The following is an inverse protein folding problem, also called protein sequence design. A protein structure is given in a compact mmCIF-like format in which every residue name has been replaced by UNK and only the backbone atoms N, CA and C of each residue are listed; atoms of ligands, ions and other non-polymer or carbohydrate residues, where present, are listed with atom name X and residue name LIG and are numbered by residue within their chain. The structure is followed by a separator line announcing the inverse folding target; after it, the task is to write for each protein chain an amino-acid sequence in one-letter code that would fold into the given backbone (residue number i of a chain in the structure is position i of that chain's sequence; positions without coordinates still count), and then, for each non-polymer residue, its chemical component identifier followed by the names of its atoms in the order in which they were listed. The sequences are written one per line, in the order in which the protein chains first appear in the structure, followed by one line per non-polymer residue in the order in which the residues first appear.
data_IF_374904946144
#
_entry.id   IF_374904946144
#
_cell.length_a   1.000
_cell.length_b   1.000
_cell.length_c   1.000
_cell.angle_alpha   90.00
_cell.angle_beta   90.00
_cell.angle_gamma   90.00
#
_symmetry.space_group_name_H-M   'P 1'
#
loop_
_entity.id
_entity.type
_entity.pdbx_description
1 polymer ?
#
# COMPACT_ATOMS: atom_id res chain seq x y z
N UNK A 1 5.62 9.89 2.02
CA UNK A 1 4.37 9.34 2.12
C UNK A 1 2.93 10.54 1.88
N UNK A 2 3.25 11.88 2.11
CA UNK A 2 2.40 12.86 1.61
C UNK A 2 2.54 12.47 -0.28
N UNK A 3 3.69 12.94 -0.71
CA UNK A 3 3.61 12.87 -2.49
C UNK A 3 3.04 11.65 -2.45
N UNK A 4 2.77 10.65 -1.70
CA UNK A 4 2.14 9.00 -2.07
C UNK A 4 0.73 8.91 -1.98
N UNK A 5 0.11 9.94 -0.67
CA UNK A 5 -1.15 10.10 -0.62
C UNK A 5 -1.80 10.83 -1.73
N UNK A 6 -0.90 11.71 -2.44
CA UNK A 6 -1.33 13.33 -3.55
C UNK A 6 -1.88 12.68 -4.90
N UNK A 7 -1.02 11.13 -4.77
CA UNK A 7 -1.39 10.34 -6.35
C UNK A 7 -3.01 10.26 -6.45
N UNK A 8 -3.62 11.13 -7.18
CA UNK A 8 -5.22 11.14 -7.47
C UNK A 8 -6.08 10.44 -6.66
N UNK A 9 -5.64 9.18 -7.06
CA UNK A 9 -6.57 7.66 -6.65
C UNK A 9 -6.52 7.83 -5.15
N UNK A 10 -5.98 8.34 -4.26
CA UNK A 10 -6.13 8.46 -2.91
C UNK A 10 -6.76 9.17 -1.84
N UNK A 11 -6.55 10.54 -2.75
CA UNK A 11 -6.59 12.00 -1.60
C UNK A 11 -7.85 12.16 -1.17
N UNK A 12 -9.03 11.56 -1.72
CA UNK A 12 -10.55 11.77 -1.07
C UNK A 12 -10.69 10.92 0.24
N UNK A 13 -9.97 10.21 0.16
CA UNK A 13 -9.75 8.18 0.94
C UNK A 13 -8.55 8.56 1.71
N UNK A 14 -7.79 8.97 2.40
CA UNK A 14 -6.23 9.17 2.93
C UNK A 14 -5.94 10.61 3.32
N UNK A 15 -5.87 10.63 5.02
CA UNK A 15 -5.95 11.31 5.91
C UNK A 15 -4.16 11.46 6.29
N UNK A 16 -3.43 12.06 6.39
CA UNK A 16 -2.00 12.12 7.05
C UNK A 16 -2.12 12.64 8.10
N UNK A 17 -1.79 11.82 8.90
CA UNK A 17 -1.43 11.95 10.64
C UNK A 17 -2.81 12.37 11.34
N UNK A 18 -3.35 11.14 11.59
CA UNK A 18 -4.62 10.91 12.20
C UNK A 18 -4.30 11.10 13.85
N UNK A 19 -5.04 11.43 14.43
CA UNK A 19 -5.22 11.59 15.91
C UNK A 19 -6.65 10.99 16.54
N UNK A 20 -5.96 10.43 17.71
CA UNK A 20 -7.32 10.13 19.12
C UNK A 20 -7.19 11.39 19.57
N UNK A 21 -7.85 11.16 20.74
CA UNK A 21 -8.38 12.10 22.07
C UNK A 21 -8.26 11.64 23.22
N UNK A 22 -7.25 10.59 23.16
CA UNK A 22 -6.72 9.68 24.26
C UNK A 22 -5.90 11.10 25.46
N UNK A 23 -4.92 11.43 24.81
CA UNK A 23 -4.46 12.51 25.33
C UNK A 23 -4.81 13.95 25.51
N UNK A 24 -6.11 14.29 25.02
CA UNK A 24 -6.62 15.56 24.80
C UNK A 24 -6.76 16.38 26.12
N UNK A 25 -7.09 15.64 27.42
CA UNK A 25 -7.08 16.34 28.70
C UNK A 25 -5.66 16.35 29.26
N UNK A 26 -4.89 15.65 29.21
CA UNK A 26 -3.62 15.46 30.07
C UNK A 26 -2.44 16.42 29.01
N UNK A 27 -2.67 16.37 27.54
CA UNK A 27 -1.70 17.24 27.15
C UNK A 27 -1.57 18.40 26.22
N UNK A 28 -3.23 19.14 26.31
CA UNK A 28 -3.74 19.74 25.31
C UNK A 28 -4.19 19.60 23.68
N UNK A 29 -3.66 18.13 23.71
CA UNK A 29 -3.87 17.41 22.09
C UNK A 29 -4.28 16.05 22.05
N UNK A 30 -4.42 15.64 21.11
CA UNK A 30 -4.53 14.23 20.68
C UNK A 30 -3.44 13.37 20.45
N UNK A 31 -3.51 12.46 20.44
CA UNK A 31 -2.47 11.40 19.59
C UNK A 31 -2.25 11.04 18.97
N UNK A 32 -1.25 11.35 18.20
CA UNK A 32 -1.34 10.39 16.75
C UNK A 32 -1.70 9.05 16.87
N UNK A 33 -2.28 8.93 15.79
CA UNK A 33 -2.46 7.12 15.28
C UNK A 33 -1.56 6.81 14.46
N UNK A 34 -1.86 7.39 13.37
CA UNK A 34 -0.78 6.81 11.92
C UNK A 34 -0.23 7.82 11.15
N UNK A 35 0.86 7.93 10.68
CA UNK A 35 1.14 9.18 9.79
C UNK A 35 0.61 9.47 8.76
N UNK A 36 -0.09 8.14 8.09
CA UNK A 36 -1.24 7.57 6.84
C UNK A 36 -2.63 6.80 7.24
N UNK A 37 -3.62 7.14 7.08
CA UNK A 37 -4.67 6.87 7.30
C UNK A 37 -5.03 6.45 5.88
N UNK A 38 -5.48 5.54 4.94
CA UNK A 38 -6.39 5.64 3.92
C UNK A 38 -7.73 4.33 4.22
N UNK A 39 -8.97 4.54 3.98
CA UNK A 39 -10.19 3.97 3.96
C UNK A 39 -10.72 4.13 3.14
N UNK A 40 -10.36 2.79 1.98
CA UNK A 40 -11.24 2.29 1.11
C UNK A 40 -12.23 1.08 1.04
N UNK A 41 -13.36 1.24 0.93
CA UNK A 41 -14.51 0.31 1.13
C UNK A 41 -14.21 -0.68 2.28
N UNK A 42 -14.06 -1.45 2.26
CA UNK A 42 -14.05 -2.59 3.66
C UNK A 42 -12.00 -2.71 3.84
N UNK A 43 -11.51 -1.83 3.41
CA UNK A 43 -9.74 -1.95 3.25
C UNK A 43 -9.85 -0.47 4.16
N UNK A 44 -8.86 -1.08 5.41
CA UNK A 44 -8.36 0.34 5.85
C UNK A 44 -6.69 -0.10 6.40
N UNK A 45 -6.13 0.91 5.64
CA UNK A 45 -4.54 0.60 5.75
C UNK A 45 -3.91 1.63 6.42
N UNK A 46 -3.44 1.41 7.49
CA UNK A 46 -2.04 2.39 8.24
C UNK A 46 -0.85 2.20 7.76
N UNK A 47 -0.33 3.38 8.01
CA UNK A 47 0.74 3.62 7.56
C UNK A 47 1.72 4.12 8.93
N UNK A 48 2.90 3.51 8.91
CA UNK A 48 3.30 3.98 9.99
C UNK A 48 5.34 4.45 9.24
N UNK A 49 5.86 5.58 9.66
CA UNK A 49 7.07 5.79 9.09
C UNK A 49 8.12 5.93 9.83
N UNK A 50 8.87 5.28 9.80
CA UNK A 50 10.73 5.63 10.79
C UNK A 50 11.70 5.66 9.92
N UNK A 51 12.25 6.70 9.78
CA UNK A 51 13.35 6.90 9.95
C UNK A 51 14.75 7.18 10.98
N UNK A 52 15.13 5.64 11.07
CA UNK A 52 16.46 5.33 12.50
C UNK A 52 17.43 5.61 11.52
N UNK A 53 18.32 6.14 11.88
CA UNK A 53 20.12 6.39 11.29
C UNK A 53 20.73 5.09 11.49
N UNK A 54 21.30 4.85 10.53
CA UNK A 54 22.03 3.72 10.77
C UNK A 54 23.39 3.63 11.46
N UNK A 55 24.01 2.52 12.26
CA UNK A 55 25.08 2.94 13.03
C UNK A 55 26.38 2.41 12.29
N UNK A 56 26.68 3.20 11.30
CA UNK A 56 27.75 2.74 10.28
C UNK A 56 29.62 2.26 11.48
N UNK A 57 29.74 3.04 12.91
CA UNK A 57 30.68 2.61 13.41
C UNK A 57 30.41 1.48 14.44
N UNK A 58 29.81 0.65 13.85
CA UNK A 58 29.73 -0.51 14.85
C UNK A 58 29.47 -1.94 13.22
N UNK A 59 29.57 -3.26 14.04
CA UNK A 59 29.11 -4.23 13.35
C UNK A 59 28.34 -4.69 13.09
N UNK A 60 27.94 -5.31 11.87
CA UNK A 60 26.48 -4.34 10.60
C UNK A 60 25.70 -5.77 11.54
N UNK A 61 26.10 -6.91 12.55
CA UNK A 61 25.08 -7.34 13.59
C UNK A 61 24.19 -6.53 14.14
N UNK A 62 25.25 -5.99 15.26
CA UNK A 62 24.83 -5.26 16.40
C UNK A 62 24.24 -4.06 15.86
N UNK A 63 24.50 -3.19 14.45
CA UNK A 63 24.05 -2.19 13.88
C UNK A 63 22.71 -2.41 13.73
N UNK A 64 22.53 -3.92 12.91
CA UNK A 64 21.15 -4.27 12.19
C UNK A 64 20.13 -4.48 13.44
N UNK A 65 20.77 -5.21 14.88
CA UNK A 65 19.70 -5.40 15.96
C UNK A 65 19.31 -3.96 16.54
N UNK A 66 20.06 -3.35 16.29
CA UNK A 66 19.82 -1.71 17.28
C UNK A 66 18.65 -0.85 16.15
N UNK A 67 18.94 -1.11 14.64
CA UNK A 67 18.14 -0.66 13.95
C UNK A 67 16.55 -1.12 13.71
N UNK A 68 16.56 -2.50 13.68
CA UNK A 68 15.68 -3.04 13.72
C UNK A 68 14.64 -3.22 14.81
N UNK A 69 15.27 -3.11 16.26
CA UNK A 69 14.24 -2.41 17.15
C UNK A 69 13.45 -1.14 17.47
N UNK A 70 14.34 -0.06 16.42
CA UNK A 70 14.39 1.44 16.71
C UNK A 70 12.88 1.58 15.39
N UNK A 71 13.59 1.04 14.32
CA UNK A 71 12.70 1.12 13.00
C UNK A 71 11.26 0.09 13.09
N UNK A 72 11.77 -1.10 12.99
CA UNK A 72 10.75 -2.14 12.92
C UNK A 72 9.67 -2.15 13.91
N UNK A 73 10.36 -3.16 14.93
CA UNK A 73 9.61 -2.95 15.97
C UNK A 73 9.10 -1.90 17.00
N UNK A 74 9.69 -0.71 16.65
CA UNK A 74 8.63 0.45 17.27
C UNK A 74 7.75 1.29 16.04
N UNK A 75 7.52 0.77 14.96
CA UNK A 75 6.50 0.51 14.04
C UNK A 75 5.65 0.04 14.06
N UNK A 76 5.96 -1.46 14.54
CA UNK A 76 5.08 -2.86 14.41
C UNK A 76 4.04 -2.41 16.13
N UNK A 77 4.84 -1.81 17.31
CA UNK A 77 3.83 -1.64 18.65
C UNK A 77 3.41 0.02 18.29
N UNK A 78 3.56 1.11 17.46
CA UNK A 78 2.71 2.00 16.58
C UNK A 78 1.41 1.12 15.83
N UNK A 79 1.50 0.59 15.02
CA UNK A 79 0.65 -0.32 13.96
C UNK A 79 -0.22 -0.96 15.05
N UNK A 80 0.15 -1.66 16.27
CA UNK A 80 -0.85 -2.59 16.90
C UNK A 80 -1.21 -1.33 17.86
N UNK A 81 -0.67 -0.43 18.03
CA UNK A 81 -1.92 0.66 19.25
C UNK A 81 -2.96 1.34 18.27
N UNK A 82 -2.17 1.36 16.54
CA UNK A 82 -3.58 2.16 15.83
C UNK A 82 -4.48 1.43 15.88
N UNK A 83 -4.23 0.28 14.96
CA UNK A 83 -5.26 -1.10 15.06
C UNK A 83 -6.10 -1.11 16.26
N UNK A 84 -5.95 -1.38 17.19
CA UNK A 84 -6.37 -1.45 18.37
C UNK A 84 -7.34 -0.26 19.00
N UNK A 85 -6.95 1.17 18.84
CA UNK A 85 -7.91 1.85 19.05
C UNK A 85 -9.12 2.05 17.71
N UNK A 86 -8.49 1.50 16.65
CA UNK A 86 -9.78 1.99 15.78
C UNK A 86 -10.35 0.48 15.97
N UNK A 87 -10.07 -0.59 16.67
CA UNK A 87 -11.44 -1.50 16.87
C UNK A 87 -12.35 -1.03 18.27
N UNK A 88 -11.69 -0.18 19.22
CA UNK A 88 -12.41 0.02 20.11
C UNK A 88 -13.35 0.91 19.91
N UNK A 89 -12.55 1.73 19.28
CA UNK A 89 -13.18 3.56 19.19
C UNK A 89 -13.24 4.06 18.18
N UNK A 90 -13.98 3.27 17.00
CA UNK A 90 -14.04 3.41 15.35
C UNK A 90 -14.50 5.18 14.77
N UNK A 91 -14.92 5.64 16.10
CA UNK A 91 -15.79 6.97 15.50
C UNK A 91 -15.33 8.20 16.58
N UNK A 92 -13.66 8.05 16.92
CA UNK A 92 -12.89 8.86 17.90
C UNK A 92 -11.27 9.04 16.98
N UNK A 93 -11.60 9.29 15.61
CA UNK A 93 -10.39 9.17 15.24
C UNK A 93 -10.49 10.95 14.17
N UNK A 94 -9.60 11.60 13.83
CA UNK A 94 -9.96 12.65 13.60
C UNK A 94 -8.33 13.20 12.83
N UNK A 95 -8.99 14.20 12.17
CA UNK A 95 -8.28 14.79 11.76
C UNK A 95 -7.23 15.84 11.81
N UNK A 96 -6.62 16.50 12.64
CA UNK A 96 -6.25 17.25 13.63
C UNK A 96 -6.20 16.92 14.84
N UNK A 97 -5.23 17.65 15.44
CA UNK A 97 -4.48 17.10 16.67
C UNK A 97 -5.31 18.10 17.40
N UNK A 98 -6.57 18.91 17.46
CA UNK A 98 -7.00 19.38 18.37
C UNK A 98 -8.32 18.70 18.55
N UNK A 99 -8.36 16.82 18.02
CA UNK A 99 -9.28 16.11 17.52
C UNK A 99 -10.82 17.19 17.60
N UNK A 100 -10.94 18.21 16.70
CA UNK A 100 -11.95 19.05 16.43
C UNK A 100 -12.81 18.41 15.17
N UNK A 101 -12.22 17.75 14.34
CA UNK A 101 -12.54 17.36 12.84
C UNK A 101 -12.73 15.73 13.01
N UNK A 102 -13.76 15.11 12.87
CA UNK A 102 -13.58 13.64 12.53
C UNK A 102 -13.16 13.17 11.42
N UNK A 103 -13.15 11.68 11.03
CA UNK A 103 -12.40 11.32 9.82
C UNK A 103 -13.99 11.75 8.86
N UNK A 104 -13.66 12.25 7.63
CA UNK A 104 -14.70 12.27 6.88
C UNK A 104 -15.48 11.76 6.42
N UNK A 105 -14.66 10.10 6.18
CA UNK A 105 -15.21 9.05 5.59
C UNK A 105 -15.33 7.86 6.86
N UNK A 106 -16.31 7.37 7.29
CA UNK A 106 -16.75 6.62 8.51
C UNK A 106 -15.80 5.27 8.43
N UNK A 107 -15.29 5.01 9.41
CA UNK A 107 -14.37 3.57 9.06
C UNK A 107 -15.32 2.41 8.85
N UNK A 108 -15.04 1.11 8.18
CA UNK A 108 -16.22 -0.22 7.94
C UNK A 108 -16.59 -0.61 9.36
N UNK A 109 -17.54 -1.29 9.62
CA UNK A 109 -17.61 -2.10 10.80
C UNK A 109 -16.65 -2.99 10.82
N UNK A 110 -15.93 -3.39 12.15
CA UNK A 110 -14.92 -4.64 12.53
C UNK A 110 -15.25 -5.99 11.98
N UNK A 111 -16.60 -6.60 11.78
CA UNK A 111 -16.96 -7.64 10.84
C UNK A 111 -16.11 -7.75 9.53
N UNK A 112 -16.45 -6.45 8.66
CA UNK A 112 -16.25 -6.45 7.35
C UNK A 112 -14.83 -6.10 7.10
N UNK A 113 -14.12 -4.97 8.20
CA UNK A 113 -12.92 -4.31 7.96
C UNK A 113 -11.52 -5.33 7.62
N UNK A 114 -10.48 -5.28 6.43
CA UNK A 114 -10.11 -5.79 6.23
C UNK A 114 -8.78 -4.70 6.49
N UNK A 115 -7.97 -4.84 8.01
CA UNK A 115 -6.98 -4.03 7.57
C UNK A 115 -5.63 -4.61 7.26
N UNK A 116 -4.72 -3.38 7.23
CA UNK A 116 -3.77 -3.69 6.15
C UNK A 116 -2.43 -2.28 7.40
N UNK A 117 -1.60 -3.14 7.61
CA UNK A 117 -0.27 -2.54 8.51
C UNK A 117 0.66 -2.46 7.50
N UNK A 118 0.98 -1.15 7.85
CA UNK A 118 2.23 -0.95 6.77
C UNK A 118 3.70 -0.27 7.05
N UNK A 119 4.39 -0.63 7.66
CA UNK A 119 5.50 -0.12 8.09
C UNK A 119 6.76 0.65 7.12
N UNK A 120 6.68 1.37 6.98
CA UNK A 120 8.05 2.06 6.06
C UNK A 120 8.99 2.37 6.60
N UNK A 121 10.47 1.90 6.87
CA UNK A 121 11.59 1.74 7.33
C UNK A 121 12.38 2.30 6.48
N UNK A 122 13.45 3.30 7.23
CA UNK A 122 14.51 4.09 6.26
C UNK A 122 15.33 4.27 6.99
N UNK A 123 16.77 4.14 6.68
CA UNK A 123 18.13 4.86 6.76
C UNK A 123 18.91 3.58 7.03
N UNK A 124 18.44 2.60 6.57
CA UNK A 124 19.86 1.22 6.01
C UNK A 124 19.93 1.10 4.76
N UNK A 125 19.38 1.94 3.86
CA UNK A 125 19.50 1.54 2.58
C UNK A 125 20.81 1.43 2.28
N UNK A 126 22.00 2.43 2.59
CA UNK A 126 22.96 2.64 2.10
C UNK A 126 23.93 1.06 2.65
N UNK A 127 23.54 1.04 4.15
CA UNK A 127 24.10 -0.25 4.49
C UNK A 127 23.92 -1.06 3.79
N UNK A 128 22.50 -1.20 3.77
CA UNK A 128 22.05 -2.94 2.96
C UNK A 128 22.36 -3.02 1.49
N UNK A 129 22.85 -1.78 0.45
CA UNK A 129 23.59 -2.25 -0.71
C UNK A 129 24.76 -2.51 -0.57
N UNK A 130 25.84 -2.33 0.64
CA UNK A 130 27.11 -2.34 0.75
C UNK A 130 27.63 -3.96 0.90
N UNK A 131 26.00 -4.56 2.10
CA UNK A 131 26.14 -5.81 2.46
C UNK A 131 26.09 -6.74 1.57
N UNK A 132 24.87 -6.54 0.39
CA UNK A 132 24.52 -7.33 -0.56
C UNK A 132 25.60 -7.01 -1.55
N UNK A 133 25.80 -5.97 -2.05
CA UNK A 133 26.39 -5.54 -2.98
C UNK A 133 25.02 -5.23 -4.39
N UNK A 134 24.37 -5.28 -3.48
CA UNK A 134 22.99 -5.28 -4.34
C UNK A 134 22.87 -3.41 -4.96
N UNK A 135 22.66 -3.31 -6.13
CA UNK A 135 22.76 -1.90 -6.84
C UNK A 135 21.23 -0.75 -5.80
N UNK A 136 20.51 -1.67 -5.38
CA UNK A 136 19.53 -0.61 -4.69
C UNK A 136 19.45 -0.32 -3.23
N UNK A 137 19.86 -1.36 -2.65
CA UNK A 137 19.80 -1.07 -1.21
C UNK A 137 18.37 -1.80 -0.75
N UNK A 138 17.68 -2.77 -1.39
CA UNK A 138 16.58 -2.59 -0.91
C UNK A 138 16.28 -3.95 0.27
N UNK A 139 15.44 -3.96 1.33
CA UNK A 139 15.62 -5.11 2.41
C UNK A 139 15.12 -6.84 1.45
N UNK A 140 15.37 -7.26 1.60
CA UNK A 140 15.16 -8.92 1.53
C UNK A 140 14.18 -9.64 1.97
N UNK A 141 13.17 -10.49 1.39
CA UNK A 141 12.22 -10.97 2.30
C UNK A 141 12.55 -12.57 1.84
N UNK A 142 12.65 -13.36 3.46
CA UNK A 142 12.35 -14.26 3.71
C UNK A 142 11.09 -15.03 4.48
N UNK A 143 10.27 -15.30 4.21
CA UNK A 143 8.66 -16.10 4.97
C UNK A 143 8.99 -16.35 6.02
N UNK A 144 9.97 -17.24 6.05
CA UNK A 144 10.72 -18.23 7.15
C UNK A 144 10.93 -17.43 8.51
N UNK A 145 11.38 -16.23 8.51
CA UNK A 145 12.28 -15.77 9.39
C UNK A 145 10.56 -14.50 9.89
N UNK A 146 10.81 -15.24 11.35
CA UNK A 146 9.72 -14.62 12.00
C UNK A 146 9.85 -13.94 13.60
N UNK A 147 9.33 -13.51 13.98
CA UNK A 147 9.63 -12.45 15.40
C UNK A 147 11.08 -12.28 15.65
N UNK A 148 11.34 -12.76 17.24
CA UNK A 148 12.62 -12.41 17.44
C UNK A 148 13.56 -13.15 16.34
N UNK A 149 13.23 -13.89 15.99
CA UNK A 149 14.55 -14.53 15.02
C UNK A 149 15.03 -13.72 14.04
N UNK A 150 14.74 -12.15 13.69
CA UNK A 150 15.30 -11.55 12.85
C UNK A 150 16.75 -10.32 13.54
N UNK A 151 16.67 -10.80 15.05
CA UNK A 151 17.73 -10.48 15.56
C UNK A 151 18.64 -11.28 16.32
N UNK A 152 18.11 -12.41 16.77
CA UNK A 152 19.12 -13.37 17.15
C UNK A 152 20.18 -14.08 16.29
N UNK A 153 21.03 -13.54 16.75
CA UNK A 153 22.34 -13.54 16.58
C UNK A 153 23.04 -14.70 16.81
N UNK A 154 22.66 -15.18 17.87
CA UNK A 154 23.64 -16.75 17.84
C UNK A 154 22.74 -17.69 16.84
N UNK A 155 21.74 -17.46 15.94
CA UNK A 155 21.33 -18.51 14.40
C UNK A 155 22.57 -18.90 13.59
N UNK A 156 23.03 -19.85 13.02
CA UNK A 156 23.76 -20.00 12.17
C UNK A 156 23.34 -19.35 10.90
N UNK A 157 22.33 -19.40 10.58
CA UNK A 157 21.55 -18.30 9.63
C UNK A 157 20.96 -17.11 9.75
N UNK A 158 21.39 -16.56 10.86
CA UNK A 158 21.20 -15.16 10.97
C UNK A 158 22.17 -14.23 10.01
N UNK A 159 21.30 -13.42 9.56
CA UNK A 159 21.75 -12.37 8.43
C UNK A 159 20.76 -10.78 8.25
N UNK A 160 21.61 -9.90 8.74
CA UNK A 160 21.16 -8.45 9.06
C UNK A 160 20.57 -7.95 7.58
N UNK A 161 19.66 -7.11 7.53
CA UNK A 161 18.60 -6.90 6.16
C UNK A 161 17.81 -7.96 5.56
N UNK A 162 17.40 -8.89 6.14
CA UNK A 162 16.42 -9.76 6.13
C UNK A 162 15.34 -9.56 7.08
N UNK A 163 14.19 -9.29 6.50
CA UNK A 163 12.85 -9.22 6.90
C UNK A 163 11.88 -10.69 6.00
N UNK A 164 10.89 -11.23 7.30
CA UNK A 164 9.33 -11.76 6.89
C UNK A 164 8.71 -11.43 7.67
N UNK A 165 7.32 -12.36 8.79
CA UNK A 165 6.45 -12.19 9.01
C UNK A 165 6.73 -11.72 10.90
N UNK A 166 6.72 -10.36 11.19
CA UNK A 166 7.24 -9.49 12.08
C UNK A 166 6.29 -9.41 12.58
N UNK A 167 4.90 -10.08 12.95
CA UNK A 167 3.85 -9.58 14.02
C UNK A 167 3.12 -11.05 13.66
N UNK A 168 3.47 -12.37 13.96
CA UNK A 168 2.88 -13.78 13.56
C UNK A 168 2.16 -14.08 14.33
N UNK A 169 1.80 -13.27 15.31
CA UNK A 169 0.85 -13.56 16.43
C UNK A 169 -0.64 -12.61 16.42
N UNK A 170 -0.53 -11.52 15.35
CA UNK A 170 -1.23 -10.34 15.24
C UNK A 170 -2.10 -10.08 13.90
N UNK A 171 -1.69 -9.00 13.53
CA UNK A 171 -2.30 -8.48 12.03
C UNK A 171 -0.88 -8.29 11.41
N UNK A 172 -0.99 -8.92 10.06
CA UNK A 172 0.33 -9.63 9.41
C UNK A 172 0.93 -7.50 8.88
N UNK A 173 1.74 -7.46 9.32
CA UNK A 173 2.28 -5.85 9.31
C UNK A 173 3.73 -6.40 7.72
N UNK A 174 3.16 -4.79 6.82
CA UNK A 174 3.40 -5.04 5.65
C UNK A 174 4.97 -4.11 6.15
N UNK A 175 6.34 -4.53 6.15
CA UNK A 175 7.89 -3.83 6.11
C UNK A 175 8.15 -3.57 4.38
N UNK A 176 8.19 -2.54 4.55
CA UNK A 176 9.10 -1.78 3.11
C UNK A 176 9.83 -0.84 3.51
N UNK A 177 10.88 -1.06 2.51
CA UNK A 177 11.77 0.13 2.56
C UNK A 177 11.98 1.03 1.52
N UNK A 178 12.10 2.66 1.58
CA UNK A 178 11.49 3.58 0.93
C UNK A 178 11.62 3.17 -0.80
N UNK A 179 12.38 2.25 -1.00
CA UNK A 179 12.50 1.95 -2.62
C UNK A 179 12.04 0.85 -3.02
N UNK A 180 11.38 -0.47 -2.34
CA UNK A 180 10.55 -1.34 -2.24
C UNK A 180 9.04 -0.41 -2.85
N UNK A 181 8.55 0.35 -1.39
CA UNK A 181 7.31 1.10 -1.93
C UNK A 181 7.40 1.75 -2.71
N UNK A 182 8.29 2.49 -3.37
CA UNK A 182 8.06 3.36 -4.70
C UNK A 182 7.62 2.53 -6.10
N UNK A 183 8.70 1.20 -6.04
CA UNK A 183 8.03 0.53 -7.31
C UNK A 183 6.79 0.06 -6.83
N UNK A 184 6.21 -1.05 -6.01
CA UNK A 184 4.87 -1.13 -5.65
C UNK A 184 3.59 0.17 -5.69
N UNK A 185 4.36 1.22 -5.48
CA UNK A 185 3.01 2.37 -5.68
C UNK A 185 3.11 2.78 -7.17
N UNK A 186 4.39 2.64 -8.11
CA UNK A 186 4.20 2.92 -9.28
C UNK A 186 3.41 2.26 -10.33
N UNK A 187 3.87 0.64 -9.75
CA UNK A 187 2.97 -0.58 -10.37
C UNK A 187 1.44 -0.39 -10.33
N UNK A 188 1.53 -0.41 -9.40
CA UNK A 188 -0.07 -0.48 -8.33
C UNK A 188 -0.70 0.44 -7.80
N UNK A 189 -1.30 1.26 -9.40
CA UNK A 189 -1.68 2.85 -9.26
C UNK A 189 -3.15 2.93 -8.60
N UNK A 190 -3.99 1.67 -8.34
CA UNK A 190 -5.37 2.18 -8.27
C UNK A 190 -5.64 1.42 -6.70
N UNK A 191 -6.34 1.99 -5.48
CA UNK A 191 -6.49 1.55 -4.41
C UNK A 191 -6.84 -0.29 -4.92
N UNK A 192 -7.45 -0.80 -5.82
CA UNK A 192 -7.63 -2.14 -5.99
C UNK A 192 -6.70 -2.85 -6.15
N UNK A 193 -5.78 -2.62 -6.96
CA UNK A 193 -4.39 -2.84 -7.33
C UNK A 193 -3.54 -3.53 -6.05
N UNK A 194 -3.89 -2.25 -5.40
CA UNK A 194 -2.69 -2.38 -3.89
C UNK A 194 -3.57 -2.82 -3.14
N UNK A 195 -4.61 -2.88 -2.83
CA UNK A 195 -5.17 -3.57 -1.59
C UNK A 195 -5.17 -5.04 -1.99
N UNK A 196 -5.68 -5.63 -3.11
CA UNK A 196 -5.53 -7.00 -3.69
C UNK A 196 -3.94 -7.30 -3.29
N UNK A 197 -2.83 -6.47 -3.89
CA UNK A 197 -1.16 -6.78 -3.50
C UNK A 197 -0.98 -6.96 -2.27
N UNK A 198 -1.48 -6.02 -1.23
CA UNK A 198 -0.97 -6.22 0.03
C UNK A 198 -1.95 -7.31 0.83
N UNK A 199 -2.66 -7.74 0.57
CA UNK A 199 -3.60 -9.26 0.61
C UNK A 199 -2.90 -10.30 0.33
N UNK A 200 -2.92 -10.29 -1.01
CA UNK A 200 -2.20 -11.75 -1.38
C UNK A 200 -0.44 -11.99 -0.94
N UNK A 201 0.29 -10.71 -0.46
CA UNK A 201 1.27 -10.66 -0.18
C UNK A 201 1.19 -10.83 1.76
N UNK A 202 0.75 -10.68 2.57
CA UNK A 202 0.03 -10.79 3.49
C UNK A 202 -0.08 -12.69 3.61
N UNK A 203 -0.43 -13.32 2.80
CA UNK A 203 -0.97 -14.85 2.17
C UNK A 203 0.29 -15.18 1.83
N UNK A 204 0.89 -14.94 0.84
CA UNK A 204 1.96 -15.96 0.44
C UNK A 204 3.06 -15.47 1.81
N UNK A 205 3.71 -14.80 2.42
CA UNK A 205 4.31 -14.57 3.27
C UNK A 205 4.25 -15.54 4.70
N UNK A 206 3.46 -15.42 5.15
CA UNK A 206 2.19 -16.54 6.13
C UNK A 206 3.02 -17.78 5.25
N UNK A 207 2.11 -18.39 4.31
CA UNK A 207 2.33 -19.80 3.70
C UNK A 207 3.95 -19.77 4.08
N UNK A 208 4.74 -19.09 3.85
CA UNK A 208 6.04 -20.18 4.03
C UNK A 208 6.49 -20.13 2.87
N UNK A 209 6.24 -19.71 1.29
CA UNK A 209 6.06 -20.07 0.52
C UNK A 209 7.46 -19.44 -0.11
N UNK A 210 7.79 -18.19 0.00
CA UNK A 210 8.40 -17.41 -0.78
C UNK A 210 9.96 -17.96 0.05
N UNK A 211 10.73 -18.33 -0.37
CA UNK A 211 11.79 -19.10 0.40
C UNK A 211 12.80 -17.64 1.15
N UNK A 212 13.21 -16.81 -0.51
CA UNK A 212 13.93 -15.35 -0.92
C UNK A 212 13.33 -14.65 -1.79
N UNK A 213 13.34 -13.15 -1.51
CA UNK A 213 12.73 -12.64 -2.61
C UNK A 213 14.31 -11.64 -2.15
N UNK A 214 14.85 -11.14 -3.38
CA UNK A 214 15.83 -10.67 -3.05
C UNK A 214 15.68 -8.58 -2.66
N UNK A 215 14.44 -8.66 -3.36
CA UNK A 215 13.82 -6.66 -2.89
C UNK A 215 12.41 -7.20 -3.35
N UNK A 216 11.40 -6.34 -2.89
CA UNK A 216 10.09 -5.92 -3.20
C UNK A 216 9.84 -5.47 -4.35
N UNK A 217 10.36 -5.04 -5.33
CA UNK A 217 10.63 -5.24 -6.85
C UNK A 217 10.69 -6.15 -7.24
N UNK A 218 11.34 -7.43 -7.05
CA UNK A 218 11.49 -8.79 -7.41
C UNK A 218 10.60 -9.64 -7.20
N UNK A 219 9.58 -9.05 -5.88
CA UNK A 219 8.52 -9.98 -5.66
C UNK A 219 7.23 -9.28 -6.14
N UNK A 220 7.09 -8.10 -6.62
CA UNK A 220 6.49 -7.30 -7.27
C UNK A 220 6.13 -7.94 -9.19
N UNK A 221 7.52 -7.58 -9.26
CA UNK A 221 7.72 -8.35 -11.11
C UNK A 221 7.43 -9.45 -11.38
N UNK A 222 7.42 -10.61 -10.06
CA UNK A 222 6.91 -12.28 -9.77
C UNK A 222 5.60 -11.97 -10.29
N UNK A 223 4.92 -10.96 -9.04
CA UNK A 223 3.35 -11.20 -9.31
C UNK A 223 2.86 -10.14 -10.69
N UNK A 224 3.45 -9.55 -11.15
CA UNK A 224 2.57 -8.72 -12.30
C UNK A 224 2.94 -9.36 -13.76
N UNK A 225 4.12 -10.38 -13.27
CA UNK A 225 4.30 -11.34 -14.57
C UNK A 225 3.31 -12.26 -14.31
N UNK A 226 2.88 -13.31 -13.62
CA UNK A 226 2.01 -14.61 -13.08
C UNK A 226 0.85 -13.99 -13.44
N UNK A 227 0.56 -12.35 -13.26
CA UNK A 227 -0.72 -12.20 -13.71
C UNK A 227 -0.88 -12.18 -15.33
N UNK A 228 0.12 -11.68 -16.28
CA UNK A 228 -0.14 -11.94 -17.42
C UNK A 228 -0.12 -13.25 -17.55
N UNK A 229 0.37 -14.47 -17.33
CA UNK A 229 0.78 -15.80 -18.01
C UNK A 229 -0.35 -16.12 -17.39
N UNK A 230 -0.98 -16.03 -16.01
CA UNK A 230 -2.12 -17.31 -15.63
C UNK A 230 -3.41 -16.30 -15.24
N UNK A 231 -3.50 -15.48 -15.99
CA UNK A 231 -4.88 -14.43 -16.34
C UNK A 231 -5.41 -13.79 -14.94
N UNK A 232 -4.54 -14.01 -13.55
CA UNK A 232 -4.80 -12.98 -12.43
C UNK A 232 -3.13 -13.08 -11.85
N UNK A 233 -3.26 -12.19 -11.17
CA UNK A 233 -2.05 -11.72 -10.27
C UNK A 233 -1.88 -12.79 -9.36
N UNK A 234 -0.32 -13.06 -9.06
CA UNK A 234 -0.02 -13.82 -7.85
C UNK A 234 1.78 -13.96 -7.73
N UNK A 235 2.04 -14.38 -6.63
CA UNK A 235 3.16 -14.56 -6.48
C UNK A 235 3.72 -16.10 -7.04
N UNK A 236 3.09 -16.89 -6.97
CA UNK A 236 3.33 -18.50 -7.04
C UNK A 236 2.79 -19.14 -8.64
N UNK A 237 3.55 -19.32 -9.50
CA UNK A 237 2.70 -19.20 -10.62
C UNK A 237 2.25 -20.71 -10.66
N UNK A 238 0.47 -20.42 -11.28
CA UNK A 238 -0.34 -21.63 -11.57
C UNK A 238 0.52 -23.39 -11.36
N UNK A 239 1.54 -23.28 -12.45
CA UNK A 239 2.03 -24.86 -12.71
C UNK A 239 2.74 -25.55 -11.39
N UNK A 240 3.51 -24.37 -10.51
CA UNK A 240 4.43 -24.84 -9.21
C UNK A 240 2.92 -25.04 -8.48
N UNK A 241 1.91 -24.11 -8.27
CA UNK A 241 0.90 -24.60 -7.65
C UNK A 241 0.04 -25.54 -7.23
N UNK A 242 0.31 -26.50 -8.31
CA UNK A 242 0.27 -28.03 -8.71
C UNK A 242 1.21 -29.59 -8.27
N UNK A 243 2.19 -28.94 -8.40
CA UNK A 243 3.32 -29.94 -8.64
C UNK A 243 4.29 -30.17 -7.56
N UNK A 244 4.29 -28.95 -6.42
CA UNK A 244 5.25 -29.44 -5.02
C UNK A 244 4.35 -28.26 -3.84
N UNK A 245 3.25 -28.89 -3.39
CA UNK A 245 2.96 -28.30 -1.95
C UNK A 245 4.36 -27.68 -1.24
N UNK A 246 5.45 -28.25 -1.01
CA UNK A 246 6.43 -27.75 0.29
C UNK A 246 8.00 -27.43 -1.12
N UNK A 247 7.70 -26.99 -1.93
CA UNK A 247 8.74 -26.30 -2.68
C UNK A 247 8.33 -24.65 -1.91
N UNK A 248 9.76 -23.99 -1.77
CA UNK A 248 9.74 -22.50 -1.56
C UNK A 248 9.84 -22.19 -2.66
N UNK A 249 9.61 -20.69 -3.23
CA UNK A 249 10.04 -20.71 -4.32
C UNK A 249 11.26 -19.13 -3.71
N UNK A 250 12.31 -19.50 -4.72
CA UNK A 250 13.36 -17.96 -4.78
C UNK A 250 12.96 -17.02 -5.66
N UNK A 251 12.95 -16.15 -5.82
CA UNK A 251 12.96 -14.54 -6.33
C UNK A 251 14.05 -13.84 -6.50
N UNK A 252 14.96 -14.19 -7.72
CA UNK A 252 16.69 -13.56 -7.49
C UNK A 252 16.05 -12.39 -7.93
N UNK A 253 17.57 -11.62 -7.56
CA UNK A 253 18.03 -10.64 -8.29
C UNK A 253 17.49 -10.08 -9.70
N UNK A 254 17.26 -9.41 -10.83
CA UNK A 254 16.97 -9.26 -12.46
C UNK A 254 15.58 -9.56 -12.66
N UNK A 255 14.65 -9.92 -11.77
CA UNK A 255 13.49 -10.31 -12.12
C UNK A 255 12.35 -9.18 -12.44
N UNK A 256 13.17 -8.00 -12.11
CA UNK A 256 12.54 -6.55 -12.08
C UNK A 256 12.85 -6.10 -13.33
N UNK A 257 14.19 -5.99 -13.74
CA UNK A 257 14.46 -5.89 -15.02
C UNK A 257 14.34 -6.67 -16.01
N UNK A 258 13.79 -8.36 -16.16
CA UNK A 258 13.52 -9.06 -16.79
C UNK A 258 11.95 -8.55 -16.94
N UNK A 259 10.99 -7.80 -16.12
CA UNK A 259 9.95 -7.62 -16.14
C UNK A 259 9.65 -6.84 -17.07
N UNK A 260 10.63 -5.38 -16.99
CA UNK A 260 10.11 -3.71 -17.59
C UNK A 260 10.89 -3.90 -19.00
N UNK A 261 11.61 -5.22 -19.22
CA UNK A 261 12.29 -5.28 -20.78
C UNK A 261 11.58 -6.20 -21.37
N UNK A 262 10.41 -6.35 -20.75
CA UNK A 262 9.35 -7.51 -21.72
C UNK A 262 8.80 -7.09 -22.26
N UNK A 263 7.64 -7.52 -23.46
CA UNK A 263 6.80 -7.13 -24.57
C UNK A 263 5.68 -6.62 -23.56
N UNK A 264 5.09 -7.35 -22.29
CA UNK A 264 4.20 -7.88 -21.74
C UNK A 264 4.11 -6.13 -21.04
N UNK A 265 5.40 -5.66 -20.71
CA UNK A 265 5.62 -4.13 -19.78
C UNK A 265 5.19 -3.04 -20.82
N UNK A 266 5.71 -3.00 -22.14
CA UNK A 266 5.44 -2.28 -22.90
C UNK A 266 3.52 -2.18 -23.15
N UNK A 267 3.20 -3.38 -22.84
CA UNK A 267 1.48 -3.52 -23.58
C UNK A 267 0.79 -2.84 -22.44
N UNK A 268 1.63 -3.16 -21.05
CA UNK A 268 0.57 -2.61 -19.93
C UNK A 268 0.61 -1.28 -19.80
N UNK A 269 1.50 -0.93 -19.75
CA UNK A 269 2.20 1.11 -20.08
C UNK A 269 1.49 1.54 -21.18
N UNK A 270 1.09 1.15 -22.35
CA UNK A 270 0.37 1.56 -23.46
C UNK A 270 -1.30 1.54 -23.13
N UNK A 271 -1.91 0.46 -22.45
CA UNK A 271 -3.14 0.08 -21.61
C UNK A 271 -3.35 1.01 -20.76
N UNK A 272 -2.52 1.80 -19.70
CA UNK A 272 -2.54 2.07 -18.63
C UNK A 272 -2.51 3.61 -19.43
N UNK A 273 -2.12 4.03 -19.87
CA UNK A 273 -2.27 5.41 -20.84
C UNK A 273 -3.88 5.72 -21.33
N UNK A 274 -4.19 4.92 -22.09
CA UNK A 274 -5.55 4.55 -21.87
C UNK A 274 -6.25 4.83 -20.96
N UNK A 275 -6.26 4.22 -19.75
CA UNK A 275 -7.27 4.36 -18.91
C UNK A 275 -7.48 5.86 -18.05
N UNK A 276 -6.25 6.56 -18.51
CA UNK A 276 -6.05 8.01 -18.03
C UNK A 276 -7.48 8.44 -17.36
N UNK A 277 -7.98 8.78 -18.87
CA UNK A 277 -9.32 9.41 -18.88
C UNK A 277 -10.30 8.92 -17.76
N UNK A 278 -10.16 7.91 -17.24
CA UNK A 278 -10.96 7.91 -16.31
C UNK A 278 -11.13 8.29 -14.71
N UNK A 279 -9.05 8.28 -14.39
CA UNK A 279 -8.32 8.96 -12.89
C UNK A 279 -8.62 10.42 -13.59
N UNK A 280 -8.88 11.22 -14.64
CA UNK A 280 -8.75 12.45 -14.73
C UNK A 280 -10.53 12.88 -14.29
N UNK A 281 -11.35 12.31 -14.73
CA UNK A 281 -13.01 12.01 -14.42
C UNK A 281 -12.78 12.06 -12.60
N UNK A 282 -12.37 10.85 -12.01
CA UNK A 282 -12.37 10.80 -10.95
C UNK A 282 -11.93 11.70 -9.89
N UNK A 283 -10.46 12.37 -10.57
CA UNK A 283 -9.75 13.37 -9.52
C UNK A 283 -10.63 14.79 -9.87
N UNK A 284 -11.50 15.18 -11.32
CA UNK A 284 -12.00 16.42 -11.55
C UNK A 284 -13.22 16.38 -10.36
N UNK A 285 -14.14 15.34 -10.37
CA UNK A 285 -15.05 15.16 -9.51
C UNK A 285 -14.76 15.06 -8.19
N UNK A 286 -14.02 14.70 -7.49
CA UNK A 286 -13.21 14.43 -6.04
C UNK A 286 -12.74 15.86 -5.15
N UNK A 287 -12.10 16.77 -6.30
CA UNK A 287 -11.86 18.01 -6.40
C UNK A 287 -12.22 19.13 -5.87
N UNK A 288 -13.73 18.41 -6.76
CA UNK A 288 -14.51 19.82 -6.87
C UNK A 288 -15.50 19.70 -5.40
N UNK A 289 -15.53 18.46 -5.17
CA UNK A 289 -16.17 17.74 -3.62
C UNK A 289 -15.02 18.09 -2.39
N UNK A 290 -13.88 18.12 -2.50
CA UNK A 290 -13.02 18.63 -1.58
C UNK A 290 -13.37 19.83 -1.18
N UNK A 291 -13.06 20.61 -2.43
CA UNK A 291 -13.03 22.14 -2.84
C UNK A 291 -14.83 22.71 -2.13
N UNK A 292 -15.59 21.61 -1.79
CA UNK A 292 -16.61 22.12 -1.67
C UNK A 292 -17.56 23.02 -3.36
N UNK A 293 -17.09 23.10 -4.42
CA UNK A 293 -17.40 23.52 -5.29
C UNK A 293 -18.77 22.76 -6.34
N UNK A 294 -18.90 21.65 -5.32
CA UNK A 294 -20.12 20.60 -6.09
C UNK A 294 -21.07 21.65 -6.27
N UNK A 295 -21.99 21.33 -7.19
CA UNK A 295 -23.95 21.99 -6.98
C UNK A 295 -24.48 21.33 -6.45
N UNK A 296 -25.58 21.99 -6.23
CA UNK A 296 -26.71 21.23 -5.58
C UNK A 296 -27.94 20.94 -6.89
N UNK A 297 -27.94 19.23 -6.88
CA UNK A 297 -28.84 18.88 -7.62
C UNK A 297 -29.97 18.19 -7.47
N UNK A 298 -31.62 18.58 -7.94
CA UNK A 298 -32.66 18.35 -7.38
C UNK A 298 -32.98 18.64 -5.65
N UNK A 299 -32.41 19.13 -5.09
CA UNK A 299 -32.42 19.72 -3.50
C UNK A 299 -31.67 18.82 -2.94
N UNK A 300 -30.94 17.94 -3.38
CA UNK A 300 -29.27 17.43 -2.68
C UNK A 300 -28.42 18.33 -2.74
N UNK A 301 -27.77 18.15 -1.48
CA UNK A 301 -26.62 19.41 -0.86
C UNK A 301 -26.03 18.11 -1.18
N UNK A 302 -24.79 18.54 -2.10
CA UNK A 302 -23.44 17.87 -1.72
C UNK A 302 -22.56 17.58 -0.12
N UNK A 303 -22.22 16.86 0.06
CA UNK A 303 -21.40 16.10 1.17
C UNK A 303 -20.42 15.73 0.43
N UNK A 304 -19.09 15.73 1.14
CA UNK A 304 -18.04 14.41 1.03
C UNK A 304 -18.57 13.08 1.42
N UNK A 305 -19.48 12.79 2.42
CA UNK A 305 -20.00 11.49 2.65
C UNK A 305 -20.60 11.12 1.36
N UNK A 306 -21.52 12.04 0.97
CA UNK A 306 -22.22 11.41 -0.22
C UNK A 306 -21.44 10.97 -1.58
N UNK A 307 -20.94 12.50 -2.19
CA UNK A 307 -20.55 12.00 -2.95
C UNK A 307 -18.72 11.06 -3.18
N UNK A 308 -18.81 10.83 -1.85
CA UNK A 308 -17.66 9.72 -1.83
C UNK A 308 -18.30 8.41 -2.31
N UNK A 309 -19.29 7.92 -2.06
CA UNK A 309 -20.27 6.34 -2.36
C UNK A 309 -20.05 6.42 -3.65
N UNK A 310 -20.20 7.40 -4.72
CA UNK A 310 -20.61 7.63 -6.07
C UNK A 310 -18.84 7.10 -6.25
N UNK A 311 -18.32 7.94 -6.01
CA UNK A 311 -16.67 7.75 -6.26
C UNK A 311 -15.93 6.54 -6.10
N UNK A 312 -16.54 6.31 -4.61
CA UNK A 312 -15.71 4.50 -4.12
C UNK A 312 -16.24 3.16 -5.35
N UNK A 313 -17.25 3.51 -5.97
CA UNK A 313 -17.75 2.56 -6.77
C UNK A 313 -16.88 2.72 -8.32
N UNK A 314 -16.70 4.02 -8.74
CA UNK A 314 -15.70 4.40 -9.62
C UNK A 314 -14.34 4.06 -9.31
N UNK A 315 -14.15 3.75 -8.72
CA UNK A 315 -12.53 4.14 -7.84
C UNK A 315 -12.47 2.69 -8.00
N UNK A 316 -12.74 2.01 -7.36
CA UNK A 316 -12.73 0.04 -6.97
C UNK A 316 -12.27 -0.19 -8.24
N UNK A 317 -12.41 0.04 -9.65
CA UNK A 317 -12.13 -0.31 -10.31
C UNK A 317 -10.34 -0.84 -10.73
N UNK A 318 -9.95 -2.01 -10.82
CA UNK A 318 -8.85 -2.20 -11.04
C UNK A 318 -8.18 -1.77 -12.43
N UNK A 319 -6.79 -1.24 -12.67
CA UNK A 319 -6.27 -0.69 -13.89
C UNK A 319 -6.82 -0.98 -15.11
N UNK A 320 -6.84 -2.44 -15.07
CA UNK A 320 -7.34 -3.16 -15.95
C UNK A 320 -8.95 -2.93 -16.96
N UNK A 321 -9.48 -2.70 -15.97
CA UNK A 321 -10.79 -2.25 -16.04
C UNK A 321 -11.56 -1.28 -16.56
N UNK A 322 -10.73 -0.09 -15.66
CA UNK A 322 -10.19 1.11 -16.42
C UNK A 322 -10.17 1.64 -17.87
N UNK A 323 -9.46 0.62 -18.75
CA UNK A 323 -9.06 0.63 -19.74
C UNK A 323 -10.39 0.65 -20.83
N UNK A 324 -11.18 -0.36 -20.43
CA UNK A 324 -12.39 -0.07 -21.22
C UNK A 324 -13.68 0.50 -20.92
N UNK A 325 -13.84 1.20 -19.43
CA UNK A 325 -14.27 1.77 -19.38
C UNK A 325 -14.23 3.18 -19.74
N UNK A 326 -12.56 3.67 -19.55
CA UNK A 326 -11.98 5.23 -20.99
C UNK A 326 -12.60 5.15 -21.82
N UNK A 327 -13.05 3.70 -22.75
CA UNK A 327 -12.88 3.67 -23.73
C UNK A 327 -13.52 3.85 -24.12
N UNK A 328 -14.98 3.40 -23.43
CA UNK A 328 -16.32 3.83 -23.65
C UNK A 328 -16.83 5.03 -23.60
N UNK A 329 -16.62 5.67 -22.21
CA UNK A 329 -16.77 7.14 -21.71
C UNK A 329 -16.16 8.27 -23.07
N UNK A 330 -15.08 7.81 -23.75
CA UNK A 330 -14.42 8.63 -24.97
C UNK A 330 -15.25 8.10 -25.97
N UNK A 331 -16.33 6.63 -26.51
CA UNK A 331 -16.74 6.99 -27.37
C UNK A 331 -18.15 7.08 -27.43
N UNK A 332 -18.20 7.86 -25.98
CA UNK A 332 -20.26 8.29 -25.46
C UNK A 332 -19.81 9.96 -25.61
N UNK A 333 -18.38 10.50 -25.40
CA UNK A 333 -18.37 11.72 -25.76
C UNK A 333 -17.82 11.97 -27.34
N UNK A 334 -17.13 11.29 -27.72
CA UNK A 334 -17.22 11.56 -29.57
C UNK A 334 -18.39 11.36 -29.95
N UNK A 335 -19.25 10.71 -30.11
CA UNK A 335 -20.67 10.59 -30.51
C UNK A 335 -21.56 11.77 -30.17
N UNK A 336 -21.53 12.07 -28.87
CA UNK A 336 -22.25 13.81 -28.32
C UNK A 336 -21.58 14.56 -28.99
N UNK A 337 -19.91 15.12 -29.68
CA UNK A 337 -19.87 15.99 -29.82
C UNK A 337 -20.08 16.22 -31.97
N UNK A 338 -20.74 14.46 -32.40
CA UNK A 338 -20.27 14.39 -34.16
C UNK A 338 -21.83 14.40 -33.93
N UNK A 339 -23.05 14.11 -33.06
CA UNK A 339 -24.65 14.65 -32.98
C UNK A 339 -25.17 16.00 -32.82
N UNK A 340 -24.21 16.66 -33.02
CA UNK A 340 -24.54 18.23 -31.70
C UNK A 340 -25.33 18.42 -30.52
N UNK A 341 -24.87 17.33 -29.94
CA UNK A 341 -25.37 17.13 -28.53
C UNK A 341 -24.73 17.83 -27.63
N UNK A 342 -23.86 17.90 -27.85
CA UNK A 342 -22.19 18.94 -27.31
C UNK A 342 -23.35 20.19 -26.08
N UNK A 343 -24.17 20.87 -26.36
CA UNK A 343 -25.05 21.57 -26.06
C UNK A 343 -25.38 21.30 -24.35
N UNK A 344 -24.99 20.14 -24.01
CA UNK A 344 -25.07 19.25 -22.61
C UNK A 344 -23.84 19.05 -22.30
N UNK A 345 -22.95 19.20 -22.45
CA UNK A 345 -21.60 18.52 -22.10
C UNK A 345 -20.62 20.14 -21.38
#
# INVERSE_FOLDING_TARGET
MVRFADRAFLRLWSYPNTFNDRTKTACGGGQEIADLLAVFENHVVLFSDKAISWQEDKPSELAWSRWYRRAIDGAVAQLNGAERWLDLHPTRVFTDKHCTQPLPVPLPSKADRITHLVAVVSGAEAACRRYFSDPRGSLMIVSGLKGAAHVDTTRDDFRPFLVGDVSPGGTFVHVFDPIGLEFVMNELDTVADLTAYLGARAKVLRSGKIGLAAGEEHLLAAYMMNGFKDGRPGFIPEKMRKRARRAQLAIPEGEYETYVSSQLYGEIADLKKKSMLWDEVIELVAEDVLKGTSISILNYEPSVALSEQALRVIAAEPRMNRVSLAHALWGAMERCVREDMARFV
#
